data_IF_691158469097
#
_entry.id   IF_691158469097
#
_cell.length_a   1.000
_cell.length_b   1.000
_cell.length_c   1.000
_cell.angle_alpha   90.00
_cell.angle_beta   90.00
_cell.angle_gamma   90.00
#
_symmetry.space_group_name_H-M   'P 1'
#
loop_
_entity.id
_entity.type
_entity.pdbx_description
1 polymer ?
#
# COMPACT_ATOMS: atom_id res chain seq x y z
N UNK A 1 -13.17 -1.65 -14.25
CA UNK A 1 -13.10 -0.79 -13.56
C UNK A 1 -11.64 0.21 -13.26
N UNK A 2 -11.46 1.13 -12.60
CA UNK A 2 -10.00 1.81 -12.65
C UNK A 2 -9.39 1.46 -11.95
N UNK A 3 -8.15 0.68 -12.06
CA UNK A 3 -7.29 0.08 -10.91
C UNK A 3 -7.22 1.10 -10.00
N UNK A 4 -7.18 0.73 -8.29
CA UNK A 4 -6.33 1.47 -7.47
C UNK A 4 -4.98 0.83 -7.27
N UNK A 5 -4.34 2.25 -7.67
CA UNK A 5 -2.77 1.99 -7.26
C UNK A 5 -3.14 3.13 -6.42
N UNK A 6 -2.23 1.93 -4.96
CA UNK A 6 -1.19 2.26 -3.73
C UNK A 6 0.15 2.44 -4.51
N UNK A 7 0.91 4.10 -4.00
CA UNK A 7 2.32 4.07 -3.62
C UNK A 7 2.80 4.17 -2.39
N UNK A 8 3.35 2.75 -1.97
CA UNK A 8 4.56 3.66 -0.76
C UNK A 8 5.77 3.69 -1.09
N UNK A 9 5.92 5.05 -0.24
CA UNK A 9 7.24 5.63 -0.26
C UNK A 9 8.04 6.04 0.62
N UNK A 10 9.27 5.74 0.59
CA UNK A 10 9.94 6.08 1.84
C UNK A 10 11.37 6.64 1.45
N UNK A 11 11.69 7.57 2.26
CA UNK A 11 13.26 8.06 2.18
C UNK A 11 14.08 6.99 2.74
N UNK A 12 14.55 6.15 3.73
CA UNK A 12 14.93 5.26 3.81
C UNK A 12 14.55 3.74 3.57
N UNK A 13 14.64 2.77 4.42
CA UNK A 13 14.70 1.71 4.29
C UNK A 13 12.55 1.28 4.12
N UNK A 14 12.34 1.95 4.33
CA UNK A 14 10.60 1.74 3.63
C UNK A 14 10.03 0.57 4.53
N UNK A 15 10.31 -0.11 5.83
CA UNK A 15 9.92 -0.89 6.59
C UNK A 15 8.61 -0.38 7.49
N UNK A 16 8.91 1.10 7.68
CA UNK A 16 7.62 1.84 8.57
C UNK A 16 6.67 1.97 7.75
N UNK A 17 6.66 2.69 6.32
CA UNK A 17 5.79 2.46 5.15
C UNK A 17 5.06 1.41 4.81
N UNK A 18 5.56 0.45 4.68
CA UNK A 18 5.18 -0.78 4.47
C UNK A 18 4.33 -1.74 5.74
N UNK A 19 4.53 -1.71 6.76
CA UNK A 19 4.15 -2.10 7.78
C UNK A 19 2.84 -1.31 8.17
N UNK A 20 2.74 0.21 7.91
CA UNK A 20 1.26 0.45 7.72
C UNK A 20 0.55 0.29 6.63
N UNK A 21 1.23 0.40 5.47
CA UNK A 21 0.18 0.73 4.50
C UNK A 21 -0.36 -1.51 4.35
N UNK A 22 0.16 -2.21 4.62
CA UNK A 22 -0.16 -3.27 5.04
C UNK A 22 -1.79 -3.25 5.66
N UNK A 23 -1.67 -2.82 7.43
CA UNK A 23 -2.47 -2.85 8.24
C UNK A 23 -3.51 -1.57 7.88
N UNK A 24 -3.42 -1.04 6.63
CA UNK A 24 -4.35 -0.24 6.33
C UNK A 24 -5.07 -0.26 5.48
N UNK A 25 -4.33 -1.24 4.18
CA UNK A 25 -5.39 -2.11 3.08
C UNK A 25 -6.00 -3.02 3.61
N UNK A 26 -5.89 -3.94 5.20
CA UNK A 26 -6.29 -4.85 5.52
C UNK A 26 -7.70 -5.11 5.67
N UNK A 27 -7.72 -3.78 6.24
CA UNK A 27 -9.63 -3.01 5.79
C UNK A 27 -10.58 -2.40 4.93
N UNK A 28 -10.09 -3.15 3.89
CA UNK A 28 -10.90 -3.22 2.77
C UNK A 28 -10.88 -4.50 2.12
N UNK A 29 -11.40 -5.24 2.26
CA UNK A 29 -11.49 -6.63 2.38
C UNK A 29 -12.02 -7.25 0.63
N UNK A 30 -13.26 -5.98 0.50
CA UNK A 30 -13.71 -6.19 -0.98
C UNK A 30 -13.09 -5.50 -2.28
N UNK A 31 -11.66 -4.74 -1.62
CA UNK A 31 -11.19 -3.81 -2.65
C UNK A 31 -9.56 -4.08 -3.31
N UNK A 32 -9.39 -4.43 -4.30
CA UNK A 32 -7.96 -5.24 -4.92
C UNK A 32 -7.64 -3.73 -5.01
N UNK A 33 -6.21 -4.11 -4.74
CA UNK A 33 -5.38 -2.65 -5.05
C UNK A 33 -4.47 -3.01 -5.66
N UNK A 34 -3.47 -2.20 -6.39
CA UNK A 34 -2.44 -2.48 -7.14
C UNK A 34 -1.32 -1.82 -6.48
N UNK A 35 -0.39 -2.50 -5.18
CA UNK A 35 0.66 -1.35 -4.41
C UNK A 35 1.93 -1.42 -5.22
N UNK A 36 2.73 -0.66 -5.40
CA UNK A 36 3.93 -0.14 -6.05
C UNK A 36 4.70 0.09 -4.30
N UNK A 37 6.08 -0.20 -4.21
CA UNK A 37 6.75 0.37 -3.55
C UNK A 37 7.74 1.10 -4.28
N UNK A 38 7.98 2.52 -3.21
CA UNK A 38 8.96 3.36 -4.22
C UNK A 38 10.19 3.65 -3.39
#
# INVERSE_FOLDING_TARGET
MPSRTVFVVSDRTGITAELLSHSLLSQFPGVEFNQITL
#
